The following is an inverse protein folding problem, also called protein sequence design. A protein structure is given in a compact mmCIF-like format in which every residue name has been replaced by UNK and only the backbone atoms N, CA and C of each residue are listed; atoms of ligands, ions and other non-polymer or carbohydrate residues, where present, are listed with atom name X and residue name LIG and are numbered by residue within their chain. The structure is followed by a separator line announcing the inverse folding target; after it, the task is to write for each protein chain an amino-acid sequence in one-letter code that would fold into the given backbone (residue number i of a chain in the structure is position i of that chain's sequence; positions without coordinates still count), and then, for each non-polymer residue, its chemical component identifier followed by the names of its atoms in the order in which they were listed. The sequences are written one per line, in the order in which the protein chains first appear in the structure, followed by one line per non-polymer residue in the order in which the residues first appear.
data_IF_191232368386
#
_entry.id   IF_191232368386
#
_cell.length_a   1.000
_cell.length_b   1.000
_cell.length_c   1.000
_cell.angle_alpha   90.00
_cell.angle_beta   90.00
_cell.angle_gamma   90.00
#
_symmetry.space_group_name_H-M   'P 1'
#
loop_
_entity.id
_entity.type
_entity.pdbx_description
1 polymer ?
#
# COMPACT_ATOMS: atom_id res chain seq x y z
N UNK A 1 45.75 52.45 -40.86
CA UNK A 1 44.37 52.48 -39.80
C UNK A 1 42.92 51.81 -40.26
N UNK A 2 42.77 50.96 -41.07
CA UNK A 2 42.03 49.52 -41.64
C UNK A 2 41.79 48.67 -40.50
N UNK A 3 43.20 48.13 -40.76
CA UNK A 3 43.23 46.70 -39.78
C UNK A 3 43.08 46.77 -38.66
N UNK A 4 43.35 47.79 -37.91
CA UNK A 4 42.76 47.64 -36.15
C UNK A 4 41.61 48.42 -35.75
N UNK A 5 41.11 48.88 -36.88
CA UNK A 5 39.42 49.40 -36.78
C UNK A 5 38.59 48.14 -36.94
N UNK A 6 39.20 47.09 -38.31
CA UNK A 6 38.19 45.80 -38.56
C UNK A 6 38.33 44.92 -37.42
N UNK A 7 39.45 44.68 -36.82
CA UNK A 7 39.86 43.97 -35.42
C UNK A 7 39.28 44.26 -33.69
N UNK A 8 38.67 45.76 -34.07
CA UNK A 8 37.88 45.99 -32.91
C UNK A 8 37.16 45.64 -33.42
N UNK A 9 35.78 45.80 -34.39
CA UNK A 9 34.44 45.51 -34.78
C UNK A 9 34.18 43.86 -34.34
N UNK A 10 35.16 42.78 -34.85
CA UNK A 10 35.76 41.84 -35.07
C UNK A 10 35.13 41.40 -33.47
N UNK A 11 36.03 42.30 -32.42
CA UNK A 11 36.03 41.40 -30.92
C UNK A 11 34.73 42.13 -30.33
N UNK A 12 34.44 42.76 -30.41
CA UNK A 12 33.03 43.20 -30.08
C UNK A 12 31.93 42.37 -30.56
N UNK A 13 31.51 41.72 -32.05
CA UNK A 13 30.98 40.65 -32.61
C UNK A 13 31.09 39.75 -31.49
N UNK A 14 32.33 38.94 -31.17
CA UNK A 14 32.55 38.12 -30.55
C UNK A 14 31.86 38.00 -28.89
N UNK A 15 31.97 39.00 -28.43
CA UNK A 15 31.47 39.58 -26.91
C UNK A 15 30.35 39.70 -26.95
N UNK A 16 29.31 40.02 -28.25
CA UNK A 16 27.62 39.90 -28.14
C UNK A 16 27.68 38.46 -28.27
N UNK A 17 28.14 37.75 -29.36
CA UNK A 17 27.90 36.27 -29.45
C UNK A 17 27.96 35.50 -28.24
N UNK A 18 29.25 35.64 -27.40
CA UNK A 18 29.32 34.79 -26.19
C UNK A 18 28.37 35.59 -25.00
N UNK A 19 27.96 36.99 -24.81
CA UNK A 19 26.61 37.34 -24.35
C UNK A 19 25.27 36.68 -24.75
N UNK A 20 24.68 36.68 -26.31
CA UNK A 20 24.10 35.74 -26.66
C UNK A 20 23.82 34.16 -26.26
N UNK A 21 25.03 33.90 -26.27
CA UNK A 21 25.42 32.41 -26.10
C UNK A 21 25.09 32.13 -24.33
N UNK A 22 25.48 32.96 -23.28
CA UNK A 22 25.51 33.29 -22.05
C UNK A 22 23.92 33.21 -21.91
N UNK A 23 22.94 34.41 -22.48
CA UNK A 23 21.69 34.36 -22.26
C UNK A 23 20.83 33.27 -22.94
N UNK A 24 21.31 33.12 -23.38
CA UNK A 24 20.57 31.63 -24.22
C UNK A 24 20.87 30.52 -23.27
N UNK A 25 22.03 30.36 -22.48
CA UNK A 25 22.29 29.29 -21.01
C UNK A 25 21.34 29.52 -19.68
N UNK A 26 21.16 31.19 -19.78
CA UNK A 26 20.53 31.29 -18.30
C UNK A 26 18.91 31.27 -18.70
N UNK A 27 18.52 31.45 -19.91
CA UNK A 27 16.79 31.30 -20.19
C UNK A 27 16.37 30.05 -20.00
N UNK A 28 17.40 29.27 -20.24
CA UNK A 28 17.81 27.21 -20.24
C UNK A 28 17.35 27.06 -19.25
N UNK A 29 17.89 27.99 -17.74
CA UNK A 29 18.08 27.17 -16.33
C UNK A 29 17.04 27.20 -16.21
N UNK A 30 15.78 28.78 -16.46
CA UNK A 30 14.65 28.92 -15.92
C UNK A 30 13.55 28.01 -16.56
N UNK A 31 13.25 27.29 -17.50
CA UNK A 31 12.94 26.29 -17.49
C UNK A 31 12.44 25.34 -16.42
N UNK A 32 11.77 25.65 -15.61
CA UNK A 32 10.68 25.35 -14.53
C UNK A 32 10.62 24.30 -15.06
N UNK A 33 11.40 23.56 -14.14
CA UNK A 33 11.41 21.76 -14.12
C UNK A 33 9.81 21.59 -13.67
N UNK A 34 8.70 21.17 -14.11
CA UNK A 34 7.65 20.97 -13.51
C UNK A 34 8.29 19.49 -13.12
N UNK A 35 8.80 19.42 -11.78
CA UNK A 35 8.75 18.28 -11.23
C UNK A 35 7.55 18.27 -10.71
N UNK A 36 7.15 17.12 -11.13
CA UNK A 36 5.48 17.06 -10.58
C UNK A 36 5.33 17.07 -9.27
N UNK A 37 4.83 17.98 -8.85
CA UNK A 37 4.36 18.00 -7.04
C UNK A 37 4.25 16.83 -6.63
N UNK A 38 5.12 16.47 -6.13
CA UNK A 38 4.55 14.87 -5.28
C UNK A 38 3.42 15.02 -3.99
N UNK A 39 2.10 14.73 -5.08
CA UNK A 39 1.06 14.81 -3.92
C UNK A 39 0.64 13.76 -2.60
N UNK A 40 1.06 14.23 -2.21
CA UNK A 40 1.13 13.01 -1.15
C UNK A 40 -0.65 12.76 -0.57
N UNK A 41 -1.01 11.24 -0.16
CA UNK A 41 -2.20 10.92 -0.11
C UNK A 41 -1.90 10.95 1.42
N UNK A 42 -3.11 11.09 2.47
CA UNK A 42 -3.45 9.78 3.76
C UNK A 42 -3.17 8.30 3.46
N UNK A 43 -2.20 7.40 3.54
CA UNK A 43 -1.80 5.92 2.67
C UNK A 43 -2.95 5.26 3.28
N UNK A 44 -3.95 5.76 3.77
CA UNK A 44 -5.15 4.21 4.64
C UNK A 44 -5.77 3.62 3.33
N UNK A 45 -5.96 2.98 3.22
CA UNK A 45 -6.97 1.79 2.35
C UNK A 45 -8.01 2.50 1.92
N UNK A 46 -8.74 3.26 2.83
CA UNK A 46 -10.04 3.65 3.08
C UNK A 46 -10.07 5.38 2.71
N UNK A 47 -8.68 5.81 2.57
CA UNK A 47 -9.22 7.22 1.86
C UNK A 47 -9.18 7.13 0.29
N UNK A 48 -10.39 7.21 -0.46
CA UNK A 48 -11.23 7.00 -1.81
C UNK A 48 -11.12 7.86 -2.59
N UNK A 49 -11.55 9.42 -2.02
CA UNK A 49 -11.75 10.63 -2.28
C UNK A 49 -11.20 11.91 -1.62
N UNK A 50 -10.03 11.81 -0.88
CA UNK A 50 -9.64 13.21 -0.76
C UNK A 50 -8.39 13.72 -1.62
N UNK A 51 -8.28 15.32 -1.47
CA UNK A 51 -7.48 16.12 -1.93
C UNK A 51 -6.03 15.76 -1.39
N UNK A 52 -5.15 16.06 -2.01
CA UNK A 52 -3.69 15.35 -1.88
C UNK A 52 -3.20 16.04 -0.98
N UNK A 53 -2.06 16.27 0.46
CA UNK A 53 -1.36 16.68 1.09
C UNK A 53 -0.17 17.21 -0.16
N UNK A 54 -0.06 18.14 0.76
CA UNK A 54 1.40 19.03 0.55
C UNK A 54 2.67 17.90 0.38
N UNK A 55 3.83 18.60 -0.63
CA UNK A 55 4.84 17.55 -0.76
C UNK A 55 5.50 17.65 0.36
N UNK A 56 6.33 17.45 0.92
CA UNK A 56 7.89 17.71 2.04
C UNK A 56 8.57 18.64 1.67
N UNK A 57 8.60 19.41 2.83
CA UNK A 57 10.06 20.53 2.86
C UNK A 57 11.32 20.08 2.49
N UNK A 58 11.87 20.58 1.59
CA UNK A 58 13.15 19.92 1.36
C UNK A 58 14.32 19.63 2.86
N UNK A 59 13.86 20.43 3.77
CA UNK A 59 14.29 20.28 5.21
C UNK A 59 14.00 18.92 5.57
N UNK A 60 12.70 18.35 5.66
CA UNK A 60 12.66 17.02 6.10
C UNK A 60 12.93 16.55 5.05
N UNK A 61 13.23 17.05 4.25
CA UNK A 61 14.54 15.34 3.67
C UNK A 61 15.43 14.85 3.84
N UNK A 62 16.14 16.37 4.21
CA UNK A 62 17.65 16.64 4.77
C UNK A 62 17.32 15.83 6.17
N UNK A 63 16.69 16.25 6.89
CA UNK A 63 16.00 15.84 8.20
C UNK A 63 16.24 14.10 8.87
N UNK A 64 15.62 13.51 7.37
CA UNK A 64 16.16 12.29 7.41
C UNK A 64 17.00 11.41 7.11
N UNK A 65 17.42 11.84 5.69
CA UNK A 65 18.74 11.93 5.30
C UNK A 65 20.44 11.95 6.02
N UNK A 66 20.27 13.10 7.00
CA UNK A 66 21.25 13.48 7.57
C UNK A 66 20.62 12.80 9.35
N UNK A 67 20.59 11.99 9.62
CA UNK A 67 20.39 11.64 11.30
C UNK A 67 21.83 10.96 11.74
N UNK A 68 22.59 11.98 12.17
CA UNK A 68 23.77 11.97 12.90
C UNK A 68 23.85 10.77 14.32
N UNK A 69 22.87 11.17 14.86
CA UNK A 69 22.21 10.51 16.22
C UNK A 69 21.19 9.14 16.11
N UNK A 70 21.63 8.03 17.17
CA UNK A 70 21.25 6.76 17.79
C UNK A 70 19.84 6.96 17.97
N UNK A 71 18.97 6.23 17.37
CA UNK A 71 17.35 6.31 17.71
C UNK A 71 16.37 7.35 17.60
N UNK A 72 17.07 8.70 16.35
CA UNK A 72 16.47 8.88 15.82
C UNK A 72 15.30 8.76 14.44
N UNK A 73 15.27 7.65 14.38
CA UNK A 73 13.84 6.93 13.57
C UNK A 73 13.27 6.48 14.59
N UNK A 74 12.71 6.82 16.10
CA UNK A 74 11.43 6.68 16.99
C UNK A 74 11.27 7.95 17.07
N UNK A 75 12.54 8.64 17.20
CA UNK A 75 11.70 10.30 17.47
C UNK A 75 10.93 10.65 16.57
N UNK A 76 11.17 10.59 14.94
CA UNK A 76 10.63 11.43 14.14
C UNK A 76 9.47 10.58 13.95
N UNK A 77 8.96 9.42 14.61
CA UNK A 77 7.14 8.63 14.92
C UNK A 77 6.09 10.00 15.01
N UNK A 78 5.98 10.38 14.14
CA UNK A 78 4.26 11.06 14.43
C UNK A 78 3.16 10.15 15.11
N UNK A 79 1.96 10.96 15.16
CA UNK A 79 0.84 9.71 16.15
C UNK A 79 0.83 8.95 14.98
N UNK A 80 0.28 9.16 14.04
CA UNK A 80 -0.23 8.88 12.60
C UNK A 80 0.78 7.26 12.61
N UNK A 81 1.73 7.09 13.19
CA UNK A 81 3.09 6.17 12.45
C UNK A 81 2.76 5.13 14.08
N UNK A 82 2.21 5.46 14.52
CA UNK A 82 1.78 5.24 15.84
C UNK A 82 0.84 4.60 15.79
N UNK A 83 0.05 5.11 15.32
CA UNK A 83 -1.66 4.55 14.95
C UNK A 83 -1.26 3.22 13.75
N UNK A 84 -0.88 3.37 12.69
CA UNK A 84 -0.05 2.23 11.87
C UNK A 84 0.27 1.27 12.44
N UNK A 85 1.43 1.25 13.70
CA UNK A 85 1.99 0.13 14.34
C UNK A 85 1.00 -0.51 15.10
N UNK A 86 -0.13 -0.03 15.41
CA UNK A 86 -1.07 -0.82 15.78
C UNK A 86 -2.08 -1.64 15.62
N UNK A 87 -2.24 -0.83 13.85
CA UNK A 87 -2.79 -2.14 13.12
C UNK A 87 -1.76 -2.97 12.28
N UNK A 88 -0.61 -2.83 12.59
CA UNK A 88 0.53 -3.91 12.48
C UNK A 88 0.59 -5.06 13.48
N UNK A 89 0.31 -4.24 14.41
CA UNK A 89 0.76 -5.33 15.86
C UNK A 89 -0.97 -6.31 15.70
N UNK A 90 -1.96 -5.49 15.53
CA UNK A 90 -3.32 -6.30 15.51
C UNK A 90 -3.10 -7.66 14.49
N UNK A 91 -2.55 -6.98 12.84
CA UNK A 91 -2.28 -8.13 12.10
C UNK A 91 -1.18 -9.07 12.56
N UNK A 92 -0.33 -9.19 13.28
CA UNK A 92 0.32 -10.32 13.99
C UNK A 92 0.40 -10.75 15.15
N UNK A 93 -0.71 -10.07 16.18
CA UNK A 93 -1.57 -10.64 16.92
C UNK A 93 -2.71 -11.70 16.55
N UNK A 94 -3.45 -11.20 15.67
CA UNK A 94 -4.05 -12.64 14.81
C UNK A 94 -3.39 -13.33 14.16
N UNK A 95 -1.95 -13.64 13.68
CA UNK A 95 -1.42 -14.47 13.13
C UNK A 95 -0.75 -15.36 14.10
N UNK A 96 -0.47 -14.63 15.55
CA UNK A 96 0.10 -15.84 16.57
C UNK A 96 -1.24 -16.24 17.14
N UNK A 97 -2.71 -15.78 16.92
CA UNK A 97 -3.80 -16.24 17.58
C UNK A 97 -4.27 -17.59 16.70
N UNK A 98 -3.90 -17.84 15.91
CA UNK A 98 -4.24 -18.46 14.82
C UNK A 98 -2.99 -19.29 14.84
N UNK A 99 -2.01 -19.49 15.25
CA UNK A 99 -0.70 -20.32 15.75
C UNK A 99 -1.38 -21.11 17.05
N UNK A 100 -1.64 -20.59 17.59
CA UNK A 100 -2.08 -20.83 19.22
C UNK A 100 -3.47 -21.65 18.79
N UNK A 101 -4.59 -21.84 18.18
CA UNK A 101 -5.10 -22.36 17.77
C UNK A 101 -4.99 -23.72 17.45
N UNK A 102 -4.32 -23.47 15.91
CA UNK A 102 -3.53 -25.15 15.50
C UNK A 102 -2.65 -26.01 16.81
N UNK A 103 -1.98 -25.60 17.59
CA UNK A 103 -1.26 -26.64 18.53
C UNK A 103 -2.51 -26.79 19.97
N UNK A 104 -3.68 -25.63 20.05
CA UNK A 104 -4.20 -25.95 21.03
C UNK A 104 -6.08 -26.40 21.17
N UNK A 105 -6.36 -26.25 19.73
CA UNK A 105 -7.26 -26.59 19.44
C UNK A 105 -8.73 -25.71 20.04
N UNK A 106 -8.46 -24.89 20.62
CA UNK A 106 -9.44 -24.05 21.73
C UNK A 106 -9.96 -22.44 20.27
N UNK A 107 -11.01 -22.84 20.52
CA UNK A 107 -11.89 -22.24 19.44
C UNK A 107 -11.71 -20.53 19.76
N UNK A 108 -11.61 -20.13 20.93
CA UNK A 108 -11.34 -18.70 21.59
C UNK A 108 -10.54 -17.94 20.89
N UNK A 109 -8.92 -18.65 20.45
CA UNK A 109 -8.10 -18.49 19.52
C UNK A 109 -8.60 -17.97 18.41
N UNK A 110 -9.11 -18.58 17.51
CA UNK A 110 -9.61 -18.26 16.52
C UNK A 110 -10.71 -16.98 16.60
N UNK A 111 -11.63 -16.97 17.13
CA UNK A 111 -12.68 -16.06 17.52
C UNK A 111 -11.33 -14.32 18.14
N UNK A 112 -10.51 -14.76 18.71
CA UNK A 112 -9.76 -13.44 18.99
C UNK A 112 -9.06 -12.96 17.35
N UNK A 113 -8.16 -14.02 17.22
CA UNK A 113 -7.81 -13.81 15.72
C UNK A 113 -8.70 -12.71 14.71
N UNK A 114 -10.07 -13.34 14.51
CA UNK A 114 -10.81 -12.39 13.62
C UNK A 114 -11.19 -10.94 14.14
N UNK A 115 -11.01 -10.79 15.85
CA UNK A 115 -11.53 -9.48 16.49
C UNK A 115 -10.03 -8.79 16.10
N UNK A 116 -9.19 -9.24 16.08
CA UNK A 116 -8.01 -8.34 15.92
C UNK A 116 -8.04 -7.72 14.40
N UNK A 117 -8.46 -8.72 13.39
CA UNK A 117 -8.77 -8.03 12.28
C UNK A 117 -9.43 -7.55 11.98
N UNK A 118 -10.48 -7.41 12.55
CA UNK A 118 -11.17 -5.77 12.71
C UNK A 118 -10.79 -4.67 13.47
N UNK A 119 -10.01 -5.24 14.67
CA UNK A 119 -9.45 -3.72 15.16
C UNK A 119 -8.73 -3.36 14.74
N UNK A 120 -7.67 -4.05 13.72
CA UNK A 120 -6.53 -3.37 13.11
C UNK A 120 -7.36 -2.22 11.62
N UNK A 121 -8.30 -2.73 11.27
CA UNK A 121 -9.39 -2.43 10.48
C UNK A 121 -9.54 -0.77 10.92
N UNK A 122 -10.21 -0.54 12.20
CA UNK A 122 -10.61 0.61 12.93
C UNK A 122 -9.03 1.67 12.94
N UNK A 123 -7.80 0.94 13.04
CA UNK A 123 -6.72 1.44 13.58
C UNK A 123 -6.60 1.96 12.02
N UNK A 124 -6.94 1.61 10.67
CA UNK A 124 -6.24 2.15 9.68
C UNK A 124 -7.39 3.17 9.13
N UNK A 125 -8.56 3.04 9.42
CA UNK A 125 -9.76 3.88 9.56
C UNK A 125 -8.87 5.17 10.18
N UNK A 126 -8.72 4.95 11.32
CA UNK A 126 -7.88 6.08 12.21
C UNK A 126 -6.84 6.67 12.10
N UNK A 127 -5.80 6.05 11.52
CA UNK A 127 -4.60 6.50 11.04
C UNK A 127 -5.03 7.59 9.75
N UNK A 128 -5.63 7.13 8.63
CA UNK A 128 -5.93 8.04 7.38
C UNK A 128 -6.79 9.17 7.76
N UNK A 129 -7.53 9.49 9.12
CA UNK A 129 -8.33 10.08 9.68
C UNK A 129 -7.19 11.26 9.96
N UNK A 130 -6.30 10.64 11.28
CA UNK A 130 -5.41 11.77 11.85
C UNK A 130 -4.32 12.45 11.01
N UNK A 131 -3.81 11.52 9.74
CA UNK A 131 -2.92 11.84 8.91
C UNK A 131 -3.21 13.28 8.02
N UNK A 132 -4.71 13.03 7.53
CA UNK A 132 -5.22 14.38 6.90
C UNK A 132 -5.95 15.56 8.21
N UNK A 133 -5.95 15.05 9.55
CA UNK A 133 -6.18 16.59 10.18
C UNK A 133 -4.53 17.27 10.95
N UNK A 134 -3.61 16.65 10.58
CA UNK A 134 -2.55 17.40 10.41
C UNK A 134 -1.86 17.80 9.39
N UNK A 135 -2.69 18.13 8.25
CA UNK A 135 -2.07 18.21 6.87
C UNK A 135 -0.57 17.73 6.43
N UNK A 136 -0.11 16.34 6.86
CA UNK A 136 1.78 16.19 7.20
C UNK A 136 1.22 14.50 7.15
N UNK A 137 1.81 14.01 6.00
CA UNK A 137 2.13 12.34 6.18
C UNK A 137 3.50 12.57 5.80
N UNK A 138 4.08 11.74 6.48
CA UNK A 138 5.56 11.23 5.86
C UNK A 138 5.81 10.13 5.30
N UNK A 139 6.61 10.43 4.54
CA UNK A 139 7.32 9.03 3.37
C UNK A 139 7.40 7.71 3.83
N UNK A 140 7.70 8.14 5.00
CA UNK A 140 8.34 6.77 5.93
C UNK A 140 6.82 5.90 6.54
N UNK A 141 5.60 6.88 7.21
CA UNK A 141 4.37 6.84 7.17
C UNK A 141 3.83 6.05 6.39
N UNK A 142 3.79 6.02 5.12
CA UNK A 142 3.11 5.84 3.88
C UNK A 142 3.19 4.54 3.63
N UNK A 143 4.81 4.17 3.65
CA UNK A 143 5.17 2.86 3.42
C UNK A 143 5.11 2.17 4.27
N UNK A 144 5.20 2.50 5.49
CA UNK A 144 5.02 1.59 6.74
C UNK A 144 3.46 1.33 7.08
N UNK A 145 2.51 2.30 6.44
CA UNK A 145 0.81 1.29 6.67
C UNK A 145 0.99 1.08 5.29
N UNK A 146 1.23 0.58 4.34
CA UNK A 146 1.09 -0.54 3.12
C UNK A 146 2.01 -1.73 3.97
N UNK A 147 3.07 -2.09 4.94
CA UNK A 147 3.13 -3.07 5.16
C UNK A 147 2.42 -3.63 6.13
N UNK A 148 1.84 -2.43 7.54
CA UNK A 148 0.57 -3.10 8.27
C UNK A 148 -0.64 -3.58 7.60
N UNK A 149 -0.85 -2.69 6.37
CA UNK A 149 -2.33 -3.45 5.55
C UNK A 149 -1.84 -4.90 5.43
N UNK A 150 -0.66 -5.04 4.48
CA UNK A 150 -0.98 -6.43 3.95
C UNK A 150 -0.67 -7.22 5.16
N UNK A 151 -0.05 -6.89 6.37
CA UNK A 151 0.06 -8.07 7.27
C UNK A 151 -1.40 -8.00 7.70
N UNK A 152 -2.29 -7.54 8.26
CA UNK A 152 -3.54 -7.21 8.58
C UNK A 152 -4.42 -7.67 7.72
N UNK A 153 -4.33 -7.39 6.31
CA UNK A 153 -5.84 -7.31 5.80
C UNK A 153 -4.56 -8.87 4.57
N UNK A 154 -3.73 -9.03 4.36
CA UNK A 154 -3.40 -10.11 2.86
C UNK A 154 -3.22 -11.12 3.98
N UNK A 155 -2.11 -10.96 5.06
CA UNK A 155 -1.11 -12.50 5.60
C UNK A 155 -2.46 -12.67 6.53
N UNK A 156 -2.93 -12.09 7.68
CA UNK A 156 -3.69 -12.68 8.88
C UNK A 156 -4.90 -13.29 8.38
N UNK A 157 -5.73 -12.81 7.62
CA UNK A 157 -6.63 -13.65 6.89
C UNK A 157 -6.01 -14.79 6.13
N UNK A 158 -5.35 -15.31 5.55
CA UNK A 158 -4.70 -16.28 5.15
C UNK A 158 -3.96 -16.92 5.85
N UNK A 159 -3.58 -16.72 6.96
CA UNK A 159 -3.17 -17.42 8.43
C UNK A 159 -4.95 -17.67 8.65
N UNK A 160 -6.02 -16.93 9.38
CA UNK A 160 -7.05 -17.39 9.80
C UNK A 160 -7.47 -18.68 8.86
N UNK A 161 -7.40 -18.67 7.55
CA UNK A 161 -7.91 -19.69 6.82
C UNK A 161 -7.42 -21.22 6.76
N UNK A 162 -5.86 -20.90 6.87
CA UNK A 162 -5.29 -22.10 7.22
C UNK A 162 -5.50 -22.57 8.32
N UNK A 163 -5.61 -21.87 9.38
CA UNK A 163 -5.70 -22.33 10.97
C UNK A 163 -7.21 -22.87 11.19
N UNK A 164 -8.09 -22.51 10.26
CA UNK A 164 -9.31 -23.13 10.15
C UNK A 164 -9.77 -24.85 9.63
N UNK A 165 -8.63 -24.81 8.51
CA UNK A 165 -8.61 -25.96 8.33
C UNK A 165 -8.16 -26.05 6.52
N UNK A 166 -8.05 -25.11 5.40
CA UNK A 166 -7.11 -24.93 5.10
C UNK A 166 -5.75 -25.62 4.68
N UNK A 167 -5.45 -26.79 5.06
CA UNK A 167 -3.72 -27.20 4.94
C UNK A 167 -3.61 -27.79 3.98
N UNK A 168 -3.93 -28.19 3.23
CA UNK A 168 -3.63 -29.02 1.87
C UNK A 168 -2.81 -28.06 0.93
N UNK A 169 -1.63 -29.16 0.45
CA UNK A 169 -0.75 -27.92 -0.14
C UNK A 169 -1.18 -27.37 -1.44
N UNK A 170 -2.08 -27.36 -2.18
CA UNK A 170 -3.08 -26.91 -2.61
C UNK A 170 -3.82 -25.39 -2.06
N UNK A 171 -4.22 -25.81 -0.93
CA UNK A 171 -4.84 -24.81 -0.50
C UNK A 171 -3.81 -23.78 -0.29
N UNK A 172 -2.90 -23.95 0.54
CA UNK A 172 -1.47 -23.69 0.86
C UNK A 172 -0.74 -22.57 -0.08
N UNK A 173 -0.94 -23.11 -0.84
CA UNK A 173 -0.23 -22.37 -3.15
C UNK A 173 -1.27 -21.36 -3.04
N UNK A 174 -2.37 -21.36 -2.88
CA UNK A 174 -3.53 -20.56 -3.25
C UNK A 174 -3.62 -19.22 -2.08
N UNK A 175 -3.58 -19.66 -0.88
CA UNK A 175 -3.49 -18.68 -0.29
C UNK A 175 -2.41 -17.51 -0.10
N UNK A 176 -1.17 -18.73 -0.52
CA UNK A 176 0.02 -18.02 -0.99
C UNK A 176 -0.11 -17.14 -2.31
N UNK A 177 -1.16 -17.04 -2.96
CA UNK A 177 -1.09 -16.69 -4.17
C UNK A 177 -2.07 -15.32 -3.61
N UNK A 178 -2.86 -15.48 -3.02
CA UNK A 178 -4.00 -14.49 -2.62
C UNK A 178 -2.88 -13.62 -1.74
N UNK A 179 -2.07 -13.72 -0.79
CA UNK A 179 -1.68 -13.23 -0.28
C UNK A 179 -0.65 -12.04 -1.01
N UNK A 180 -0.20 -12.56 -2.35
CA UNK A 180 0.83 -12.26 -3.31
C UNK A 180 0.08 -11.18 -4.33
N UNK A 181 -1.13 -11.24 -4.63
CA UNK A 181 -1.72 -10.76 -5.42
C UNK A 181 -2.39 -9.32 -4.60
N UNK A 182 -2.46 -9.54 -2.99
CA UNK A 182 -3.12 -7.99 -1.85
C UNK A 182 -1.54 -7.44 -2.18
N UNK A 183 0.06 -7.82 -2.03
CA UNK A 183 0.64 -7.50 -2.12
C UNK A 183 1.54 -6.63 -3.34
N UNK A 184 1.23 -7.33 -4.54
CA UNK A 184 1.34 -6.66 -5.74
C UNK A 184 0.18 -5.70 -6.19
N UNK A 185 -1.04 -5.44 -5.69
CA UNK A 185 -1.61 -4.34 -5.01
C UNK A 185 -1.52 -2.76 -4.57
N UNK A 186 -1.01 -3.03 -3.49
CA UNK A 186 -0.11 -2.36 -2.32
C UNK A 186 0.78 -2.14 -3.32
N UNK A 187 1.77 -2.52 -3.58
CA UNK A 187 2.67 -1.78 -4.72
C UNK A 187 2.58 -1.17 -5.76
N UNK A 188 1.43 -1.45 -6.65
CA UNK A 188 0.92 -0.96 -7.44
C UNK A 188 0.13 0.38 -7.08
N UNK A 189 -0.70 0.46 -6.33
CA UNK A 189 -1.08 1.27 -5.22
C UNK A 189 0.02 2.48 -4.89
N UNK A 190 0.77 2.32 -4.36
CA UNK A 190 2.17 2.83 -3.57
C UNK A 190 2.78 3.83 -4.80
N UNK A 191 3.32 2.94 -6.01
CA UNK A 191 3.72 3.84 -7.41
C UNK A 191 2.75 4.61 -8.39
N UNK A 192 1.30 4.27 -8.52
CA UNK A 192 0.18 5.02 -9.37
C UNK A 192 0.18 6.21 -8.46
N UNK A 193 0.47 6.09 -7.01
CA UNK A 193 0.28 7.98 -6.18
C UNK A 193 0.99 8.60 -6.52
N UNK A 194 1.93 7.77 -7.09
CA UNK A 194 3.99 9.01 -6.59
C UNK A 194 3.73 9.34 -8.38
N UNK A 195 3.36 8.78 -9.18
CA UNK A 195 3.28 9.52 -10.55
C UNK A 195 2.28 9.63 -11.40
N UNK A 196 0.74 9.67 -10.83
CA UNK A 196 -0.10 10.67 -11.37
C UNK A 196 0.02 11.81 -11.48
N UNK A 197 0.18 12.32 -12.85
CA UNK A 197 -0.45 13.81 -13.26
C UNK A 197 -1.38 14.44 -13.11
N UNK A 198 -1.29 15.81 -12.55
CA UNK A 198 -2.25 16.54 -12.14
C UNK A 198 -2.88 17.06 -13.40
N UNK A 199 -3.93 16.25 -13.86
CA UNK A 199 -4.59 17.29 -15.36
C UNK A 199 -5.74 18.27 -15.08
N UNK A 200 -5.41 19.52 -15.29
CA UNK A 200 -7.23 20.29 -14.84
C UNK A 200 -8.40 20.10 -14.80
N UNK A 201 -8.80 18.92 -15.36
CA UNK A 201 -9.97 18.17 -15.70
C UNK A 201 -10.61 17.34 -14.66
N UNK A 202 -10.11 17.09 -13.38
CA UNK A 202 -9.98 16.47 -12.43
C UNK A 202 -10.89 15.26 -12.37
N UNK A 203 -10.68 14.31 -12.86
CA UNK A 203 -11.73 13.07 -12.77
C UNK A 203 -11.16 11.79 -13.67
N UNK A 204 -10.51 11.39 -12.72
CA UNK A 204 -10.17 9.42 -13.10
C UNK A 204 -11.37 8.70 -13.02
N UNK A 205 -11.91 8.33 -14.23
CA UNK A 205 -13.16 7.83 -14.41
C UNK A 205 -13.27 6.59 -13.95
N UNK A 206 -12.55 5.22 -13.93
CA UNK A 206 -13.02 4.32 -13.19
C UNK A 206 -11.76 3.79 -11.80
N UNK A 207 -12.41 3.11 -11.09
CA UNK A 207 -11.68 2.27 -9.97
C UNK A 207 -11.37 1.46 -10.77
N UNK A 208 -9.98 0.96 -10.40
CA UNK A 208 -9.58 -0.79 -11.06
C UNK A 208 -9.01 -1.83 -9.83
N UNK A 209 -10.12 -2.72 -10.02
CA UNK A 209 -9.80 -3.73 -9.05
C UNK A 209 -10.64 -3.68 -7.79
N UNK A 210 -10.47 -4.69 -7.09
CA UNK A 210 -11.69 -4.58 -5.69
C UNK A 210 -10.42 -3.90 -4.74
N UNK A 211 -11.41 -2.96 -4.06
CA UNK A 211 -10.54 -2.64 -3.01
C UNK A 211 -10.44 -3.68 -2.07
N UNK A 212 -8.82 -3.37 -1.36
CA UNK A 212 -9.15 -4.43 0.16
C UNK A 212 -9.65 -4.53 0.75
N UNK A 213 -10.74 -3.87 1.19
CA UNK A 213 -11.74 -3.96 2.71
C UNK A 213 -12.71 -4.91 2.01
N UNK A 214 -12.89 -5.82 0.68
CA UNK A 214 -13.39 -6.89 0.01
C UNK A 214 -12.70 -8.26 0.92
N UNK A 215 -11.73 -8.10 1.22
CA UNK A 215 -11.21 -8.96 2.32
C UNK A 215 -11.69 -9.22 3.39
N UNK A 216 -12.60 -8.22 4.12
CA UNK A 216 -13.27 -8.18 5.33
C UNK A 216 -14.49 -9.09 4.71
N UNK A 217 -14.86 -9.22 4.15
CA UNK A 217 -15.94 -10.26 3.93
C UNK A 217 -15.55 -11.76 3.80
N UNK A 218 -14.36 -11.94 3.11
CA UNK A 218 -13.72 -13.18 3.31
C UNK A 218 -13.89 -13.70 5.23
N UNK A 219 -13.11 -13.08 5.58
CA UNK A 219 -13.00 -12.52 7.34
C UNK A 219 -14.41 -12.86 7.78
N UNK A 220 -15.41 -11.90 7.36
CA UNK A 220 -16.58 -12.16 8.13
C UNK A 220 -17.24 -13.70 8.05
N UNK A 221 -17.01 -14.00 6.47
CA UNK A 221 -17.53 -15.47 6.02
C UNK A 221 -16.62 -16.73 6.86
N UNK A 222 -15.76 -16.52 7.18
CA UNK A 222 -14.84 -17.22 7.99
C UNK A 222 -15.24 -17.19 9.46
N UNK A 223 -15.51 -16.48 9.87
CA UNK A 223 -16.14 -16.14 10.82
C UNK A 223 -17.31 -16.77 11.03
N UNK A 224 -18.16 -16.64 10.51
CA UNK A 224 -19.68 -17.64 10.31
C UNK A 224 -19.41 -19.28 10.17
N UNK A 225 -18.55 -19.53 9.45
CA UNK A 225 -17.86 -21.33 9.46
C UNK A 225 -17.55 -21.48 10.92
N UNK A 226 -16.39 -20.55 11.40
CA UNK A 226 -16.44 -20.90 12.89
C UNK A 226 -17.30 -20.67 13.80
N UNK A 227 -18.30 -19.70 13.81
CA UNK A 227 -19.38 -19.94 15.03
C UNK A 227 -20.21 -21.47 14.26
N UNK A 228 -20.54 -21.29 13.23
CA UNK A 228 -20.82 -22.29 13.04
C UNK A 228 -20.43 -24.17 12.82
N UNK A 229 -19.40 -23.99 13.87
CA UNK A 229 -18.37 -25.26 14.14
C UNK A 229 -17.98 -25.77 12.61
N UNK A 230 -18.18 -25.37 10.95
CA UNK A 230 -17.73 -25.99 10.06
C UNK A 230 -16.21 -25.86 9.79
N UNK A 231 -15.57 -25.98 10.49
CA UNK A 231 -14.01 -26.09 10.75
C UNK A 231 -13.00 -27.59 10.47
N UNK A 232 -12.16 -27.50 10.04
CA UNK A 232 -11.31 -28.76 9.91
C UNK A 232 -12.02 -28.78 9.27
N UNK A 233 -12.28 -30.95 9.49
CA UNK A 233 -13.35 -32.11 8.40
C UNK A 233 -14.27 -31.49 7.74
N UNK A 234 -14.96 -30.51 8.52
CA UNK A 234 -16.53 -29.90 8.29
C UNK A 234 -16.22 -28.50 7.10
N UNK A 235 -15.59 -28.37 7.04
CA UNK A 235 -15.24 -27.21 5.95
C UNK A 235 -16.35 -27.40 4.23
N UNK A 236 -16.96 -26.25 4.08
CA UNK A 236 -17.91 -26.56 3.23
C UNK A 236 -17.47 -27.12 2.12
N UNK A 237 -17.96 -27.88 1.04
CA UNK A 237 -17.36 -28.74 0.25
C UNK A 237 -16.84 -29.42 0.16
N UNK A 238 -16.42 -29.98 1.47
CA UNK A 238 -15.08 -30.98 2.21
C UNK A 238 -13.73 -31.25 0.96
N UNK A 239 -13.20 -31.76 1.05
CA UNK A 239 -11.91 -32.22 0.27
C UNK A 239 -12.45 -33.09 -1.17
N UNK A 240 -11.27 -32.15 -1.89
CA UNK A 240 -11.60 -33.01 -3.45
C UNK A 240 -10.29 -33.71 -3.47
N UNK A 241 -10.80 -34.94 -3.91
CA UNK A 241 -9.59 -35.75 -3.99
C UNK A 241 -8.81 -36.15 -2.77
N UNK A 242 -9.39 -36.98 -2.28
CA UNK A 242 -8.54 -37.38 -0.64
C UNK A 242 -8.08 -38.84 -0.94
N UNK A 243 -6.51 -38.41 -0.57
CA UNK A 243 -5.46 -39.48 -0.98
C UNK A 243 -4.34 -39.28 -2.18
N UNK A 244 -4.55 -38.19 -3.30
CA UNK A 244 -3.66 -37.78 -3.92
C UNK A 244 -2.65 -36.66 -3.99
N UNK A 245 -1.53 -36.58 -4.67
CA UNK A 245 -0.78 -35.23 -4.54
C UNK A 245 -1.51 -34.12 -4.79
N UNK A 246 -2.77 -34.06 -5.36
CA UNK A 246 -3.63 -32.90 -5.15
C UNK A 246 -4.54 -32.43 -4.65
N UNK A 247 -4.87 -32.52 -3.37
CA UNK A 247 -6.28 -32.66 -2.31
C UNK A 247 -6.02 -31.19 -2.08
N UNK A 248 -7.26 -30.75 -2.73
CA UNK A 248 -8.03 -29.39 -2.07
C UNK A 248 -8.98 -29.45 -1.67
N UNK A 249 -9.06 -28.15 -1.08
CA UNK A 249 -10.82 -27.70 -0.50
C UNK A 249 -11.20 -26.62 -1.81
N UNK A 250 -12.26 -27.17 -2.18
CA UNK A 250 -12.72 -26.52 -3.22
C UNK A 250 -12.98 -24.77 -2.83
N UNK A 251 -13.59 -24.93 -1.59
CA UNK A 251 -13.76 -23.68 -0.68
C UNK A 251 -12.45 -22.36 -0.86
N UNK A 252 -11.23 -22.97 -0.96
CA UNK A 252 -9.76 -22.16 -0.96
C UNK A 252 -9.76 -21.68 -2.47
N UNK A 253 -11.01 -22.01 -3.70
CA UNK A 253 -11.00 -21.43 -5.17
C UNK A 253 -11.48 -20.00 -4.45
N UNK A 254 -12.00 -19.60 -3.53
CA UNK A 254 -13.09 -18.13 -3.26
C UNK A 254 -11.77 -17.32 -2.91
N UNK A 255 -10.54 -17.31 -2.16
CA UNK A 255 -9.20 -16.91 -2.21
C UNK A 255 -8.56 -16.24 -3.33
N UNK A 256 -8.71 -17.68 -4.06
CA UNK A 256 -8.10 -17.72 -5.62
C UNK A 256 -8.63 -16.25 -6.50
N UNK A 257 -9.96 -16.53 -6.26
CA UNK A 257 -10.87 -15.57 -7.26
C UNK A 257 -10.94 -14.37 -6.68
N UNK A 258 -10.75 -13.64 -5.36
CA UNK A 258 -10.16 -12.74 -4.52
C UNK A 258 -9.08 -12.27 -4.82
N UNK A 259 -7.88 -13.01 -4.98
CA UNK A 259 -6.63 -12.25 -5.73
C UNK A 259 -7.06 -12.17 -6.76
N UNK A 260 -7.38 -13.00 -7.83
CA UNK A 260 -7.71 -12.52 -9.22
C UNK A 260 -8.06 -11.13 -9.56
N UNK A 261 -9.68 -10.69 -8.70
CA UNK A 261 -10.23 -9.51 -8.45
C UNK A 261 -9.21 -8.48 -8.20
N UNK A 262 -8.70 -8.43 -6.89
CA UNK A 262 -7.23 -7.49 -6.58
C UNK A 262 -6.93 -6.96 -7.74
N UNK A 263 -5.88 -7.94 -8.70
CA UNK A 263 -5.00 -7.66 -9.85
C UNK A 263 -5.80 -7.09 -10.86
N UNK A 264 -7.18 -7.79 -11.23
CA UNK A 264 -7.59 -7.29 -12.20
C UNK A 264 -7.58 -6.19 -12.59
N UNK A 265 -7.77 -5.62 -13.65
CA UNK A 265 -7.57 -4.45 -14.28
C UNK A 265 -9.12 -4.47 -14.82
N UNK A 266 -9.80 -5.30 -14.98
CA UNK A 266 -11.30 -5.66 -15.85
C UNK A 266 -13.18 -4.95 -14.33
N UNK A 267 -12.37 -5.17 -13.36
CA UNK A 267 -13.66 -4.81 -12.99
C UNK A 267 -13.17 -3.15 -12.96
N UNK A 268 -14.30 -2.10 -13.62
CA UNK A 268 -14.63 -0.85 -13.39
C UNK A 268 -15.74 -0.48 -12.80
N UNK A 269 -15.87 -0.26 -11.50
CA UNK A 269 -16.68 0.03 -10.80
C UNK A 269 -16.61 2.06 -10.57
N UNK A 270 -18.14 2.16 -11.01
CA UNK A 270 -18.56 3.49 -10.97
C UNK A 270 -18.76 4.11 -9.74
N UNK A 271 -18.11 5.02 -9.56
CA UNK A 271 -18.31 6.04 -8.42
C UNK A 271 -19.65 6.40 -8.37
N UNK A 272 -20.41 6.45 -6.99
CA UNK A 272 -21.50 6.85 -7.29
C UNK A 272 -21.32 8.51 -6.69
#
# INVERSE_FOLDING_TARGET
MSELRSRKIAMTENEVEERAHAQVFSDESDAEINTPTLSRRASSIFSFSAPPLEPPNETDIELFTSDEYHFSMVRNLHLADFITMLNGFCGFYSIVSCLRFTLTEKPHYVQRAHFFIFLGMCFDFFDGRVARLRNRSSLMGQELDSLADLVSFGVAPASVAFAIGFQTTIDVLVLSFFVLCGLARLARFNVTVAQLPKDSGGKSKYFEGLPMPTTLALVLAMAVLVRQGLIMDKIPLGVFRQGLLFECHPAVFVFFLHGCGMISKSLKIPKP
#
